data_IF_063496616717
#
_entry.id   IF_063496616717
#
_cell.length_a   1.000
_cell.length_b   1.000
_cell.length_c   1.000
_cell.angle_alpha   90.00
_cell.angle_beta   90.00
_cell.angle_gamma   90.00
#
_symmetry.space_group_name_H-M   'P 1'
#
loop_
_entity.id
_entity.type
_entity.pdbx_description
1 polymer ?
#
# COMPACT_ATOMS: atom_id res chain seq x y z
N UNK A 1 21.20 9.26 -12.54
CA UNK A 1 22.30 10.36 -12.93
C UNK A 1 23.03 10.39 -13.66
N UNK A 2 23.40 11.39 -14.84
CA UNK A 2 24.19 11.37 -16.39
C UNK A 2 25.01 12.32 -15.57
N UNK A 3 26.46 12.27 -15.90
CA UNK A 3 27.60 13.62 -16.01
C UNK A 3 27.70 13.61 -17.27
N UNK A 4 28.04 14.79 -18.11
CA UNK A 4 28.07 14.88 -19.28
C UNK A 4 29.72 15.78 -19.15
N UNK A 5 29.89 16.40 -18.27
CA UNK A 5 30.71 17.31 -18.17
C UNK A 5 32.17 16.88 -17.48
N UNK A 6 32.92 17.57 -16.78
CA UNK A 6 34.17 17.75 -16.03
C UNK A 6 33.66 18.61 -14.68
N UNK A 7 34.04 18.02 -13.77
CA UNK A 7 33.76 18.86 -12.41
C UNK A 7 34.71 18.08 -11.69
N UNK A 8 35.33 19.56 -10.80
CA UNK A 8 36.39 18.66 -9.87
C UNK A 8 35.69 18.21 -7.99
N UNK A 9 34.86 18.16 -7.79
CA UNK A 9 34.04 18.06 -6.67
C UNK A 9 34.07 16.18 -6.65
N UNK A 10 34.01 15.66 -5.68
CA UNK A 10 33.75 14.11 -5.65
C UNK A 10 32.41 13.55 -5.29
N UNK A 11 31.62 14.88 -4.87
CA UNK A 11 30.39 14.35 -4.48
C UNK A 11 28.75 15.68 -5.38
N UNK A 12 28.08 14.84 -5.35
CA UNK A 12 26.98 16.01 -5.49
C UNK A 12 25.63 15.84 -4.35
N UNK A 13 25.33 16.79 -4.40
CA UNK A 13 24.06 17.21 -3.18
C UNK A 13 22.69 16.57 -4.39
N UNK A 14 21.86 15.67 -3.80
CA UNK A 14 20.60 15.13 -4.18
C UNK A 14 19.45 15.20 -3.16
N UNK A 15 18.34 16.13 -3.72
CA UNK A 15 17.28 16.37 -2.99
C UNK A 15 16.33 15.37 -3.57
N UNK A 16 15.07 14.57 -2.74
CA UNK A 16 14.07 14.08 -3.08
C UNK A 16 12.57 14.21 -2.04
N UNK A 17 12.21 14.94 -2.63
CA UNK A 17 10.54 15.54 -2.12
C UNK A 17 9.83 14.82 -2.65
N UNK A 18 8.61 14.68 -1.76
CA UNK A 18 7.45 13.70 -2.12
C UNK A 18 6.40 14.42 -1.77
N UNK A 19 5.68 14.33 -2.41
CA UNK A 19 4.17 14.96 -2.71
C UNK A 19 3.18 13.98 -2.56
N UNK A 20 2.47 13.47 -0.98
CA UNK A 20 1.38 12.97 -0.99
C UNK A 20 0.00 13.19 -1.73
N UNK A 21 -1.04 12.47 -1.63
CA UNK A 21 -2.34 12.56 -2.42
C UNK A 21 -2.93 13.38 -1.67
N UNK A 22 -2.57 13.68 -0.68
CA UNK A 22 -3.27 14.94 0.32
C UNK A 22 -3.06 16.36 -0.39
N UNK A 23 -1.79 16.15 -1.25
CA UNK A 23 -0.95 17.72 -1.40
C UNK A 23 -0.30 17.68 -0.52
N UNK A 24 0.44 17.34 0.64
CA UNK A 24 1.28 17.19 1.18
C UNK A 24 2.26 17.06 0.89
N UNK A 25 3.63 17.98 1.56
CA UNK A 25 5.07 17.78 0.71
C UNK A 25 5.85 17.23 1.88
N UNK A 26 7.03 16.80 1.71
CA UNK A 26 7.89 16.27 2.71
C UNK A 26 9.40 16.06 1.78
N UNK A 27 10.28 16.38 2.23
CA UNK A 27 11.66 15.80 1.98
C UNK A 27 11.60 14.33 2.63
N UNK A 28 12.02 13.54 1.52
CA UNK A 28 12.64 12.20 2.32
C UNK A 28 13.48 11.86 1.89
N UNK A 29 14.30 12.76 1.28
CA UNK A 29 16.02 12.34 0.95
C UNK A 29 16.59 13.89 0.79
N UNK A 30 17.67 13.88 1.64
CA UNK A 30 18.47 14.89 1.66
C UNK A 30 19.81 14.47 2.18
N UNK A 31 20.86 14.39 1.64
CA UNK A 31 22.21 13.90 1.40
C UNK A 31 23.03 13.99 0.33
N UNK A 32 24.16 13.44 0.04
CA UNK A 32 25.21 13.60 -0.80
C UNK A 32 25.75 12.05 -1.31
N UNK A 33 25.55 11.86 -3.08
CA UNK A 33 26.18 10.83 -3.24
C UNK A 33 27.60 11.57 -4.48
N UNK A 34 28.07 9.41 -4.54
CA UNK A 34 28.92 10.35 -5.48
C UNK A 34 28.97 10.65 -6.37
N UNK A 35 29.48 11.27 -6.79
CA UNK A 35 30.11 12.12 -8.30
C UNK A 35 30.03 10.49 -9.33
N UNK A 36 28.81 10.61 -10.38
CA UNK A 36 29.04 9.23 -11.86
C UNK A 36 30.36 9.88 -12.37
N UNK A 37 30.90 9.09 -12.66
CA UNK A 37 32.08 9.13 -14.47
C UNK A 37 31.56 9.79 -15.03
N UNK A 38 30.50 8.59 -15.57
CA UNK A 38 29.73 8.66 -16.63
C UNK A 38 28.01 8.80 -16.25
N UNK A 39 27.73 7.36 -16.01
CA UNK A 39 26.26 7.29 -15.66
C UNK A 39 26.50 6.58 -14.00
N UNK A 40 25.61 6.89 -13.20
CA UNK A 40 25.35 6.05 -11.86
C UNK A 40 24.20 5.68 -11.85
N UNK A 41 23.43 4.65 -10.87
CA UNK A 41 22.17 4.31 -10.22
C UNK A 41 22.19 4.47 -9.34
N UNK A 42 21.75 5.94 -8.76
CA UNK A 42 21.42 5.56 -6.92
C UNK A 42 20.12 4.80 -6.98
N UNK A 43 20.56 3.91 -5.81
CA UNK A 43 19.20 3.30 -5.25
C UNK A 43 18.70 4.56 -3.86
N UNK A 44 17.78 4.58 -3.21
CA UNK A 44 17.11 5.27 -2.26
C UNK A 44 16.35 4.74 -1.74
N UNK A 45 15.75 4.16 -0.59
CA UNK A 45 14.96 3.39 0.42
C UNK A 45 14.01 4.96 1.12
N UNK A 46 13.07 5.00 0.43
CA UNK A 46 12.12 5.87 0.62
C UNK A 46 10.91 5.33 1.63
N UNK A 47 10.76 5.43 2.53
CA UNK A 47 10.05 5.73 3.86
C UNK A 47 8.24 5.65 3.68
N UNK A 48 7.50 4.36 3.63
CA UNK A 48 6.09 4.20 2.97
C UNK A 48 5.20 4.94 2.87
N UNK A 49 5.51 5.90 4.54
CA UNK A 49 4.13 7.50 4.26
C UNK A 49 3.18 6.82 4.83
N UNK A 50 3.10 5.39 5.46
CA UNK A 50 1.62 5.42 6.04
C UNK A 50 0.32 5.17 5.27
N UNK A 51 -0.61 5.23 5.75
CA UNK A 51 -2.37 5.07 4.91
C UNK A 51 -2.20 5.90 4.05
N UNK A 52 -1.49 7.78 4.53
CA UNK A 52 -1.82 8.71 3.65
C UNK A 52 -0.89 8.87 2.47
N UNK A 53 -0.12 8.12 2.54
CA UNK A 53 0.43 7.80 1.07
C UNK A 53 -0.02 6.96 -0.11
N UNK A 54 -1.31 5.43 0.56
CA UNK A 54 -1.89 5.53 -0.35
C UNK A 54 -2.70 6.22 -1.47
N UNK A 55 -1.94 5.48 -3.30
CA UNK A 55 -2.70 6.74 -4.13
C UNK A 55 -1.29 7.21 -4.81
N UNK A 56 -1.81 8.37 -5.58
CA UNK A 56 -0.30 8.65 -6.61
C UNK A 56 -0.12 9.70 -5.87
N UNK A 57 1.54 9.24 -5.49
CA UNK A 57 2.90 9.79 -5.14
C UNK A 57 3.39 10.61 -6.37
N UNK A 58 3.71 12.45 -6.43
CA UNK A 58 4.54 13.13 -7.20
C UNK A 58 6.55 12.91 -6.34
N UNK A 59 7.20 12.47 -6.90
CA UNK A 59 8.59 12.60 -6.69
C UNK A 59 9.22 13.98 -7.23
N UNK A 60 9.69 14.65 -6.59
CA UNK A 60 10.40 15.71 -7.26
C UNK A 60 11.96 15.11 -6.79
N UNK A 61 12.78 15.54 -7.74
CA UNK A 61 14.26 14.86 -7.58
C UNK A 61 15.29 15.69 -7.83
N UNK A 62 16.09 15.93 -7.55
CA UNK A 62 16.87 17.53 -7.81
C UNK A 62 18.57 16.95 -7.51
N UNK A 63 19.14 17.26 -8.62
CA UNK A 63 20.30 17.44 -8.31
C UNK A 63 21.29 18.78 -8.07
N UNK A 64 22.23 19.06 -7.09
CA UNK A 64 22.61 20.26 -6.13
C UNK A 64 21.69 21.11 -6.44
N UNK A 65 20.45 21.13 -5.35
CA UNK A 65 19.37 21.89 -5.28
C UNK A 65 20.02 23.28 -4.57
N UNK A 66 20.94 23.57 -4.31
CA UNK A 66 21.64 25.07 -3.95
C UNK A 66 22.64 25.80 -4.88
N UNK A 67 22.62 24.73 -5.89
CA UNK A 67 23.47 25.45 -7.04
C UNK A 67 24.89 25.85 -6.80
N UNK A 68 25.35 25.34 -6.05
CA UNK A 68 26.59 25.39 -5.63
C UNK A 68 27.75 24.85 -6.94
N UNK A 69 27.42 24.14 -7.81
CA UNK A 69 28.31 23.48 -9.20
C UNK A 69 27.83 24.05 -10.32
N UNK A 70 28.84 24.98 -10.35
CA UNK A 70 28.52 26.26 -11.97
C UNK A 70 28.55 24.71 -12.91
N UNK A 71 27.88 24.64 -13.69
CA UNK A 71 27.47 23.90 -14.78
C UNK A 71 28.35 24.42 -15.99
N UNK A 72 28.41 25.45 -16.25
CA UNK A 72 28.68 26.73 -17.13
C UNK A 72 28.52 27.50 -17.78
N UNK A 73 28.81 28.80 -18.42
CA UNK A 73 28.58 30.05 -18.54
C UNK A 73 26.87 30.05 -19.68
N UNK A 74 25.97 29.29 -19.86
CA UNK A 74 25.20 29.32 -20.28
C UNK A 74 23.49 29.11 -19.18
N UNK A 75 22.69 30.14 -19.09
CA UNK A 75 21.69 29.31 -18.54
C UNK A 75 20.88 28.73 -18.51
N UNK A 76 20.77 27.93 -19.52
CA UNK A 76 20.42 26.45 -19.43
C UNK A 76 21.28 25.20 -19.29
N UNK A 77 22.22 25.72 -18.79
CA UNK A 77 23.06 24.71 -18.35
C UNK A 77 22.74 23.81 -16.44
N UNK A 78 22.00 25.47 -15.68
CA UNK A 78 21.28 25.02 -14.55
C UNK A 78 20.22 24.57 -14.79
N UNK A 79 19.38 24.49 -15.49
CA UNK A 79 17.91 23.87 -15.80
C UNK A 79 17.67 21.75 -15.80
N UNK A 80 18.85 21.26 -16.04
CA UNK A 80 18.92 19.99 -15.86
C UNK A 80 18.79 19.75 -14.70
N UNK A 81 18.93 20.11 -13.38
CA UNK A 81 19.44 19.67 -12.20
C UNK A 81 17.98 19.05 -11.67
N UNK A 82 16.82 19.36 -12.43
CA UNK A 82 15.67 18.77 -11.75
C UNK A 82 14.84 17.26 -12.88
N UNK A 83 14.66 16.29 -12.10
CA UNK A 83 14.09 15.04 -12.98
C UNK A 83 13.14 15.75 -13.94
N UNK A 84 12.48 15.75 -15.43
CA UNK A 84 11.82 16.04 -15.63
C UNK A 84 11.23 14.80 -16.74
N UNK A 85 10.37 14.49 -16.96
CA UNK A 85 10.01 13.52 -18.00
C UNK A 85 8.90 14.15 -18.74
N UNK A 86 8.72 13.78 -19.85
CA UNK A 86 7.91 14.29 -20.61
C UNK A 86 7.39 15.74 -20.70
N UNK A 87 8.54 16.71 -20.50
CA UNK A 87 8.26 17.54 -20.15
C UNK A 87 7.17 18.53 -18.87
N UNK A 88 7.16 16.94 -17.67
CA UNK A 88 6.53 17.16 -16.49
C UNK A 88 8.09 17.08 -15.54
N UNK A 89 7.87 18.02 -14.56
CA UNK A 89 8.91 18.07 -13.38
C UNK A 89 8.43 17.24 -12.24
N UNK A 90 9.34 15.93 -12.44
CA UNK A 90 9.09 14.60 -11.30
C UNK A 90 8.92 13.52 -11.45
N UNK A 91 8.54 12.39 -11.05
CA UNK A 91 8.18 11.04 -10.89
C UNK A 91 6.48 10.86 -10.58
N UNK A 92 5.43 10.19 -10.89
CA UNK A 92 4.55 9.83 -10.51
C UNK A 92 4.51 8.55 -10.43
N UNK A 93 4.00 7.97 -9.01
CA UNK A 93 4.10 6.36 -8.99
C UNK A 93 2.71 6.20 -8.05
N UNK A 94 2.71 5.56 -7.97
CA UNK A 94 1.21 4.83 -7.80
C UNK A 94 1.66 4.25 -6.23
N UNK A 95 1.65 4.48 -4.83
CA UNK A 95 1.44 4.06 -3.87
C UNK A 95 0.31 2.83 -3.53
N UNK A 96 0.59 0.99 -3.25
CA UNK A 96 -0.49 0.07 -2.89
C UNK A 96 -0.18 0.40 -1.85
N UNK A 97 -1.60 0.49 -0.94
CA UNK A 97 -2.33 -0.26 0.49
C UNK A 97 -1.92 -1.22 0.99
N UNK A 98 -1.57 -1.86 1.69
CA UNK A 98 -1.59 -3.15 2.33
C UNK A 98 -3.20 -3.29 3.12
N UNK A 99 -3.82 -3.20 2.20
CA UNK A 99 -5.49 -3.47 3.19
C UNK A 99 -5.65 -4.82 1.85
N UNK A 100 -6.42 -5.90 3.08
CA UNK A 100 -7.06 -6.55 2.91
C UNK A 100 -8.91 -6.46 2.77
N UNK A 101 -9.61 -6.54 1.85
CA UNK A 101 -11.40 -6.23 1.79
C UNK A 101 -11.64 -7.72 1.47
N UNK A 102 -12.93 -7.51 2.32
CA UNK A 102 -14.13 -9.00 1.81
C UNK A 102 -14.89 -8.83 0.58
N UNK A 103 -14.69 -10.49 0.01
CA UNK A 103 -15.28 -10.15 -1.24
C UNK A 103 -16.18 -10.91 -1.50
N UNK A 104 -16.08 -12.30 -0.57
CA UNK A 104 -17.32 -13.12 -0.67
C UNK A 104 -17.52 -13.79 0.88
N UNK A 105 -18.38 -13.96 1.45
CA UNK A 105 -19.76 -13.12 0.80
C UNK A 105 -19.77 -11.90 0.96
N UNK A 106 -20.29 -11.42 -0.63
CA UNK A 106 -20.48 -9.76 -0.42
C UNK A 106 -21.23 -9.57 0.93
N UNK A 107 -21.64 -8.13 1.03
CA UNK A 107 -22.15 -7.83 2.31
C UNK A 107 -23.57 -7.46 1.75
N UNK A 108 -24.43 -7.98 3.39
CA UNK A 108 -25.99 -7.97 2.80
C UNK A 108 -26.19 -9.37 2.55
N UNK A 109 -25.21 -10.35 1.80
CA UNK A 109 -25.84 -11.51 1.17
C UNK A 109 -26.59 -12.56 1.97
N UNK A 110 -27.49 -12.71 1.76
CA UNK A 110 -28.35 -14.41 2.20
C UNK A 110 -27.91 -15.17 1.65
N UNK A 111 -26.88 -16.21 2.62
CA UNK A 111 -26.62 -17.70 2.07
C UNK A 111 -27.19 -18.88 2.63
N UNK A 112 -27.18 -19.77 1.24
CA UNK A 112 -27.96 -20.97 1.79
C UNK A 112 -27.04 -22.30 2.37
N UNK A 113 -26.06 -22.36 2.56
CA UNK A 113 -24.84 -23.08 2.78
C UNK A 113 -24.37 -22.23 4.43
N UNK A 114 -24.44 -23.31 5.54
CA UNK A 114 -23.97 -23.71 6.46
C UNK A 114 -22.19 -23.58 6.53
N UNK A 115 -21.62 -23.64 5.68
CA UNK A 115 -20.09 -23.71 5.44
C UNK A 115 -19.53 -22.86 4.13
N UNK A 116 -19.61 -21.51 4.36
CA UNK A 116 -19.13 -20.66 3.28
C UNK A 116 -17.67 -20.99 3.28
N UNK A 117 -17.35 -20.32 2.29
CA UNK A 117 -15.64 -20.38 2.05
C UNK A 117 -15.98 -18.25 1.91
N UNK A 118 -15.08 -17.92 3.23
CA UNK A 118 -14.45 -16.61 3.00
C UNK A 118 -13.51 -16.15 2.05
N UNK A 119 -13.66 -15.38 1.51
CA UNK A 119 -12.48 -14.72 0.32
C UNK A 119 -12.64 -13.60 0.39
N UNK A 120 -11.26 -12.86 0.60
CA UNK A 120 -10.65 -11.60 0.94
C UNK A 120 -9.84 -11.12 -0.28
N UNK A 121 -9.67 -9.98 -0.82
CA UNK A 121 -8.63 -9.64 -1.39
C UNK A 121 -7.48 -8.91 -1.11
N UNK A 122 -6.31 -8.78 -1.18
CA UNK A 122 -5.07 -7.50 -1.38
C UNK A 122 -4.92 -7.13 -3.18
N UNK A 123 -5.50 -5.96 -2.97
CA UNK A 123 -5.31 -5.49 -4.51
C UNK A 123 -3.87 -5.02 -4.73
N UNK A 124 -2.25 -5.03 -3.59
CA UNK A 124 -1.26 -4.83 -3.34
C UNK A 124 -0.52 -6.07 -4.20
N UNK A 125 -0.40 -5.92 -5.43
CA UNK A 125 0.44 -7.02 -6.32
C UNK A 125 1.94 -7.13 -6.22
N UNK A 126 2.56 -5.82 -5.47
CA UNK A 126 3.68 -5.91 -4.74
C UNK A 126 3.80 -6.66 -3.89
N UNK A 127 2.60 -6.62 -2.53
CA UNK A 127 2.75 -7.15 -1.47
C UNK A 127 3.78 -7.95 -1.24
N UNK A 128 4.75 -8.33 -0.46
CA UNK A 128 5.74 -9.22 0.62
C UNK A 128 5.16 -10.51 1.04
N UNK A 129 5.08 -11.16 1.64
CA UNK A 129 4.63 -12.00 2.36
C UNK A 129 4.52 -11.81 3.78
N UNK A 130 3.00 -11.69 4.42
CA UNK A 130 3.02 -11.40 5.49
C UNK A 130 1.38 -11.92 6.04
N UNK A 131 1.45 -12.34 7.52
CA UNK A 131 0.23 -12.40 7.88
C UNK A 131 -1.28 -11.95 7.69
N UNK A 132 -2.47 -12.74 7.81
CA UNK A 132 -3.70 -12.01 7.11
C UNK A 132 -4.58 -12.74 8.49
N UNK A 133 -5.32 -11.77 8.83
CA UNK A 133 -6.28 -12.35 10.04
C UNK A 133 -7.60 -12.56 9.48
N UNK A 134 -8.33 -13.44 9.91
CA UNK A 134 -9.88 -13.20 9.57
C UNK A 134 -10.84 -13.30 10.79
N UNK A 135 -11.24 -13.29 11.12
CA UNK A 135 -12.83 -13.33 12.33
C UNK A 135 -13.92 -13.70 11.53
N UNK A 136 -14.66 -14.29 12.34
CA UNK A 136 -16.70 -14.52 11.88
C UNK A 136 -17.16 -14.64 13.73
N UNK A 137 -17.89 -13.83 13.55
CA UNK A 137 -18.94 -13.97 14.77
C UNK A 137 -19.99 -13.63 14.43
N UNK A 138 -20.99 -13.65 15.28
CA UNK A 138 -22.44 -13.61 15.59
C UNK A 138 -22.70 -12.03 16.02
N UNK A 139 -22.09 -11.80 16.56
CA UNK A 139 -21.71 -10.21 17.52
C UNK A 139 -20.75 -9.73 16.25
N UNK A 140 -21.46 -8.26 16.22
CA UNK A 140 -20.55 -6.73 15.28
C UNK A 140 -19.26 -6.46 15.86
N UNK A 141 -19.07 -6.63 17.41
CA UNK A 141 -18.10 -6.56 18.26
C UNK A 141 -17.11 -7.45 18.11
N UNK A 142 -17.32 -8.86 17.66
CA UNK A 142 -16.18 -9.95 17.82
C UNK A 142 -15.99 -10.29 19.39
N UNK A 143 -17.06 -10.38 19.91
CA UNK A 143 -16.76 -10.48 21.40
C UNK A 143 -17.94 -11.82 21.87
N UNK A 144 -18.67 -12.55 21.03
CA UNK A 144 -19.41 -13.65 21.31
C UNK A 144 -18.74 -15.00 21.48
N UNK A 145 -19.04 -15.81 22.39
CA UNK A 145 -18.38 -16.97 22.48
C UNK A 145 -18.54 -18.15 20.95
N UNK A 146 -19.17 -17.65 20.26
CA UNK A 146 -19.13 -18.16 18.92
C UNK A 146 -17.60 -17.43 17.64
N UNK A 147 -16.94 -16.82 18.46
CA UNK A 147 -16.18 -16.25 17.43
C UNK A 147 -14.94 -17.08 17.06
N UNK A 148 -14.66 -17.56 16.08
CA UNK A 148 -13.98 -18.11 15.22
C UNK A 148 -12.84 -17.04 14.66
N UNK A 149 -11.31 -17.73 14.42
CA UNK A 149 -10.11 -16.79 14.52
C UNK A 149 -9.67 -17.98 13.67
N UNK A 150 -8.75 -16.90 12.14
CA UNK A 150 -7.98 -17.96 11.59
C UNK A 150 -6.60 -16.20 10.77
N UNK A 151 -5.20 -17.11 11.14
CA UNK A 151 -4.50 -16.68 10.48
C UNK A 151 -3.71 -17.45 9.18
N UNK A 152 -3.70 -16.75 8.27
CA UNK A 152 -2.73 -17.11 7.68
C UNK A 152 -1.42 -16.53 6.95
N UNK A 153 -0.68 -17.05 6.50
CA UNK A 153 0.93 -16.40 6.16
C UNK A 153 0.75 -16.61 4.18
N UNK A 154 0.48 -15.44 3.62
CA UNK A 154 0.38 -15.52 2.39
C UNK A 154 1.24 -13.92 1.32
N UNK A 155 1.57 -14.22 0.22
CA UNK A 155 1.92 -12.45 -0.30
C UNK A 155 0.51 -11.77 -1.37
N UNK A 156 -0.50 -11.53 -0.23
CA UNK A 156 -1.31 -10.77 -0.96
C UNK A 156 -2.34 -12.05 -1.70
N UNK A 157 -2.77 -11.27 -2.77
CA UNK A 157 -4.14 -11.27 -4.13
C UNK A 157 -5.33 -11.70 -3.27
N UNK A 158 -5.78 -13.43 -3.76
CA UNK A 158 -6.99 -13.75 -2.79
C UNK A 158 -6.56 -14.62 -1.93
N UNK A 159 -7.17 -14.11 -0.97
CA UNK A 159 -7.28 -14.59 0.58
C UNK A 159 -8.19 -15.66 0.84
N UNK A 160 -8.18 -16.66 1.58
CA UNK A 160 -9.41 -17.66 1.65
C UNK A 160 -9.34 -18.29 2.93
N UNK A 161 -10.63 -18.70 3.65
CA UNK A 161 -10.90 -19.25 4.80
C UNK A 161 -12.06 -19.57 5.02
N UNK A 162 -12.18 -21.09 4.91
CA UNK A 162 -13.39 -21.57 5.20
C UNK A 162 -13.55 -21.98 6.84
N UNK A 163 -14.47 -21.53 7.78
CA UNK A 163 -14.96 -21.21 9.18
C UNK A 163 -15.20 -22.93 9.30
N UNK A 164 -14.53 -23.78 10.73
CA UNK A 164 -15.08 -24.79 11.21
C UNK A 164 -16.28 -24.98 11.45
N UNK A 165 -16.51 -24.34 11.88
CA UNK A 165 -17.68 -24.28 12.58
C UNK A 165 -18.64 -23.94 11.58
N UNK A 166 -19.66 -24.99 11.67
CA UNK A 166 -21.36 -24.76 11.15
C UNK A 166 -21.98 -23.49 11.45
N UNK A 167 -22.32 -22.71 10.82
CA UNK A 167 -23.41 -21.97 10.81
C UNK A 167 -24.67 -21.98 11.62
N UNK A 168 -25.48 -21.36 12.27
CA UNK A 168 -27.13 -21.39 12.85
C UNK A 168 -28.11 -21.19 11.98
N UNK A 169 -28.75 -20.88 11.93
CA UNK A 169 -29.83 -20.85 11.00
C UNK A 169 -30.66 -19.60 11.59
N UNK A 170 -30.68 -18.70 10.26
CA UNK A 170 -31.79 -17.34 11.17
C UNK A 170 -30.95 -16.60 11.76
N UNK A 171 -29.35 -16.52 11.74
CA UNK A 171 -28.49 -15.61 12.24
C UNK A 171 -27.83 -14.53 11.19
N UNK A 172 -27.42 -13.19 11.89
CA UNK A 172 -26.25 -12.75 10.75
C UNK A 172 -25.29 -12.70 11.51
N UNK A 173 -24.09 -13.11 10.57
CA UNK A 173 -22.53 -13.62 10.88
C UNK A 173 -21.61 -12.36 10.49
N UNK A 174 -21.22 -11.41 11.16
CA UNK A 174 -20.04 -10.70 10.79
C UNK A 174 -18.53 -11.26 10.80
N UNK A 175 -17.99 -10.59 9.48
CA UNK A 175 -16.75 -11.33 9.29
C UNK A 175 -15.45 -10.31 9.10
N UNK A 176 -14.56 -10.24 9.36
CA UNK A 176 -13.60 -9.44 9.22
C UNK A 176 -12.26 -9.86 8.66
N UNK A 177 -11.25 -9.17 7.65
CA UNK A 177 -10.20 -9.64 7.32
C UNK A 177 -9.10 -8.30 7.95
N UNK A 178 -8.10 -8.53 8.24
CA UNK A 178 -6.85 -7.44 8.47
C UNK A 178 -5.59 -8.07 8.04
N UNK A 179 -4.79 -7.44 7.16
CA UNK A 179 -2.96 -7.57 7.03
C UNK A 179 -3.09 -7.51 8.88
N UNK A 180 -1.26 -8.46 8.69
CA UNK A 180 -0.48 -7.83 9.66
C UNK A 180 -0.16 -6.58 9.54
N UNK A 181 -0.60 -5.26 10.47
CA UNK A 181 -0.16 -3.99 11.13
C UNK A 181 1.52 -3.78 11.50
N UNK A 182 2.68 -4.19 10.21
CA UNK A 182 3.60 -3.51 10.51
C UNK A 182 4.02 -3.78 11.88
N UNK A 183 3.86 -4.73 12.80
CA UNK A 183 4.16 -4.68 14.26
C UNK A 183 4.23 -4.17 15.54
N UNK A 184 2.87 -2.75 15.11
CA UNK A 184 2.21 -1.79 16.01
C UNK A 184 0.95 -2.66 16.54
N UNK A 185 1.12 -4.02 16.11
CA UNK A 185 -0.50 -4.49 16.96
C UNK A 185 -1.72 -4.05 16.86
N UNK A 186 -2.14 -3.27 16.06
CA UNK A 186 -3.04 -2.27 15.32
C UNK A 186 -3.03 -3.19 14.19
N UNK A 187 -4.80 -3.65 13.98
CA UNK A 187 -5.53 -4.38 13.08
C UNK A 187 -5.95 -3.16 12.14
N UNK A 188 -6.07 -3.78 10.90
CA UNK A 188 -6.21 -2.40 9.84
C UNK A 188 -7.65 -3.30 9.24
N UNK A 189 -8.64 -3.75 10.25
CA UNK A 189 -9.77 -4.40 10.14
C UNK A 189 -11.00 -3.53 8.61
N UNK A 190 -11.09 -4.59 8.23
CA UNK A 190 -12.34 -4.27 7.10
C UNK A 190 -13.19 -5.78 7.54
N UNK A 191 -14.40 -5.22 7.38
CA UNK A 191 -15.92 -5.99 7.89
C UNK A 191 -16.72 -6.47 6.52
N UNK A 192 -17.44 -6.75 6.91
CA UNK A 192 -18.93 -7.44 6.10
C UNK A 192 -19.94 -8.15 7.03
N UNK A 193 -20.90 -8.23 6.73
CA UNK A 193 -22.11 -9.14 6.97
C UNK A 193 -22.68 -10.47 6.17
N UNK A 194 -23.51 -11.16 6.51
CA UNK A 194 -24.03 -11.74 6.20
C UNK A 194 -25.06 -12.32 6.74
N UNK A 195 -26.17 -12.85 6.01
CA UNK A 195 -27.07 -14.30 7.09
C UNK A 195 -27.54 -15.01 6.25
N UNK A 196 -27.59 -15.84 7.58
CA UNK A 196 -27.73 -17.91 6.65
C UNK A 196 -29.16 -18.31 7.05
N UNK A 197 -30.13 -18.26 5.27
CA UNK A 197 -31.31 -18.81 6.14
C UNK A 197 -31.44 -20.48 4.93
N UNK A 198 -31.25 -21.28 5.71
CA UNK A 198 -31.33 -22.36 4.46
C UNK A 198 -32.68 -22.24 4.19
N UNK A 199 -32.82 -22.88 2.92
CA UNK A 199 -34.20 -22.67 1.82
C UNK A 199 -34.55 -21.63 1.41
N UNK A 200 -33.73 -20.11 1.59
CA UNK A 200 -34.27 -19.20 0.65
C UNK A 200 -34.04 -18.95 -0.27
N UNK A 201 -33.75 -18.14 -1.46
CA UNK A 201 -33.12 -17.59 -2.50
C UNK A 201 -32.21 -17.17 -2.06
N UNK A 202 -30.92 -17.68 -2.84
CA UNK A 202 -30.10 -16.40 -2.74
C UNK A 202 -30.07 -15.37 -3.00
N UNK A 203 -28.99 -14.12 -2.38
CA UNK A 203 -29.91 -13.01 -2.45
C UNK A 203 -29.10 -11.59 -2.07
N UNK A 204 -29.46 -10.56 -1.94
CA UNK A 204 -29.03 -9.45 -1.02
C UNK A 204 -30.37 -9.20 0.02
N UNK A 205 -30.27 -8.69 1.28
CA UNK A 205 -30.96 -8.12 1.69
C UNK A 205 -31.20 -6.75 2.16
#
# INVERSE_FOLDING_TARGET
VLNLGTHEKDSLDLMVERQLPSGERSVVFDGRIARPSVRQTVQLAIPGGGEGAVGYNLFTIQLDPSNRIDEGPKPWAEQNNELEIQGKKGYTAFVFGNEARPVQPPEFAILQTDAPLLIAGNSNTLATESNYYFEIDTSEYFDSPLREQYSVKQTGGVLQWKPQRRLLPENVYYWRVSPDSLGSGRFAWRSSSFIYLPGSSPGWN
#
